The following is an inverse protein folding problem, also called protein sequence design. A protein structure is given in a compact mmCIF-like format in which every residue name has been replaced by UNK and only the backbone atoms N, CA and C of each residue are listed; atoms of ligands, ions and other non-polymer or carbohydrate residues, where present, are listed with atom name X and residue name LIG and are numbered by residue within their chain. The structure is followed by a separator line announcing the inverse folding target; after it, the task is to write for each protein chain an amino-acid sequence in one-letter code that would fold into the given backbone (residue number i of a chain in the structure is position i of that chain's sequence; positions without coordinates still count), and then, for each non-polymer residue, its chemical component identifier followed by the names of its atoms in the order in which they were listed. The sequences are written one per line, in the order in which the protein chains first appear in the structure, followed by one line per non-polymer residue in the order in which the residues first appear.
data_IF_641361486653
#
_entry.id   IF_641361486653
#
_cell.length_a   1.000
_cell.length_b   1.000
_cell.length_c   1.000
_cell.angle_alpha   90.00
_cell.angle_beta   90.00
_cell.angle_gamma   90.00
#
_symmetry.space_group_name_H-M   'P 1'
#
loop_
_entity.id
_entity.type
_entity.pdbx_description
1 polymer ?
#
# COMPACT_ATOMS: atom_id res chain seq x y z
N UNK A 1 10.40 0.20 14.73
CA UNK A 1 10.19 1.25 14.56
C UNK A 1 9.72 2.34 16.03
N UNK A 2 8.30 2.22 16.44
CA UNK A 2 8.32 3.34 17.41
C UNK A 2 9.46 3.30 18.77
N UNK A 3 9.52 1.92 19.03
CA UNK A 3 10.31 1.73 19.95
C UNK A 3 11.94 2.53 19.60
N UNK A 4 12.37 2.70 18.36
CA UNK A 4 13.89 2.87 17.89
C UNK A 4 13.68 4.36 17.98
N UNK A 5 12.04 4.86 17.33
CA UNK A 5 11.73 6.28 16.82
C UNK A 5 11.96 7.24 18.62
N UNK A 6 11.67 6.26 19.60
CA UNK A 6 11.48 7.18 20.74
C UNK A 6 12.60 7.02 21.78
N UNK A 7 13.69 6.13 21.23
CA UNK A 7 14.78 5.68 22.19
C UNK A 7 15.90 6.77 22.85
N UNK A 8 15.58 8.06 22.53
CA UNK A 8 16.01 8.96 23.08
C UNK A 8 15.30 10.23 23.86
N UNK A 9 13.85 10.11 23.82
CA UNK A 9 12.83 10.73 24.65
C UNK A 9 12.96 10.17 25.81
N UNK A 10 12.75 11.78 26.60
CA UNK A 10 12.66 11.37 28.35
C UNK A 10 11.39 11.23 28.66
N UNK A 11 10.20 11.39 28.39
CA UNK A 11 9.08 11.31 28.66
C UNK A 11 8.72 10.01 29.08
N UNK A 12 7.40 9.61 29.95
CA UNK A 12 7.16 8.18 30.78
C UNK A 12 6.29 7.54 29.71
N UNK A 13 6.17 7.71 28.53
CA UNK A 13 6.31 6.58 27.14
C UNK A 13 7.46 6.60 26.17
N UNK A 14 8.70 7.08 26.86
CA UNK A 14 9.74 6.75 26.09
C UNK A 14 10.28 5.28 25.68
N UNK A 15 11.13 5.34 24.86
CA UNK A 15 12.28 4.10 24.50
C UNK A 15 11.05 2.80 24.69
N UNK A 16 11.39 1.38 25.29
CA UNK A 16 10.35 0.53 25.32
C UNK A 16 8.96 0.59 25.93
N UNK A 17 8.85 1.77 26.60
CA UNK A 17 7.43 2.25 27.13
C UNK A 17 6.94 2.68 25.96
N UNK A 18 7.50 3.35 24.83
CA UNK A 18 6.74 3.68 23.40
C UNK A 18 6.11 2.54 23.07
N UNK A 19 5.43 1.08 23.25
CA UNK A 19 5.32 0.06 22.59
C UNK A 19 4.28 -1.18 23.41
N UNK A 20 3.32 -1.24 22.95
CA UNK A 20 2.31 -1.86 23.85
C UNK A 20 2.14 -3.19 22.88
N UNK A 21 2.15 -4.44 23.77
CA UNK A 21 1.82 -5.59 22.92
C UNK A 21 0.43 -6.39 23.49
N UNK A 22 -0.36 -6.78 22.98
CA UNK A 22 -1.77 -7.00 23.58
C UNK A 22 -2.35 -8.33 22.65
N UNK A 23 -3.55 -8.79 22.68
CA UNK A 23 -4.06 -9.62 22.07
C UNK A 23 -4.64 -9.11 20.92
N UNK A 24 -5.09 -9.64 20.22
CA UNK A 24 -5.56 -8.98 18.24
C UNK A 24 -6.98 -8.58 18.62
N UNK A 25 -7.58 -8.81 19.91
CA UNK A 25 -8.98 -8.39 19.91
C UNK A 25 -9.18 -7.07 20.57
N UNK A 26 -7.85 -6.90 20.81
CA UNK A 26 -7.69 -5.26 21.55
C UNK A 26 -7.80 -4.27 20.88
N UNK A 27 -7.22 -4.76 19.49
CA UNK A 27 -6.49 -3.80 18.34
C UNK A 27 -7.97 -3.71 16.89
N UNK A 28 -9.09 -3.47 17.95
CA UNK A 28 -9.57 -3.34 17.00
C UNK A 28 -10.10 -2.04 15.52
N UNK A 29 -9.43 -0.72 16.03
CA UNK A 29 -9.72 -0.23 15.40
C UNK A 29 -8.24 -0.57 13.75
N UNK A 30 -7.23 -1.02 14.23
CA UNK A 30 -6.17 -1.67 13.02
C UNK A 30 -7.44 -2.71 12.29
N UNK A 31 -7.57 -3.81 13.05
CA UNK A 31 -8.54 -4.64 12.52
C UNK A 31 -10.10 -4.35 11.18
N UNK A 32 -10.37 -3.10 11.59
CA UNK A 32 -11.38 -2.49 11.24
C UNK A 32 -10.89 -1.79 10.04
N UNK A 33 -9.39 -0.96 10.45
CA UNK A 33 -9.06 -0.60 8.85
C UNK A 33 -7.99 -1.87 7.77
N UNK A 34 -7.93 -2.82 8.61
CA UNK A 34 -8.08 -4.30 7.33
C UNK A 34 -8.82 -4.70 6.82
N UNK A 35 -9.95 -4.59 7.25
CA UNK A 35 -11.66 -4.65 7.00
C UNK A 35 -12.10 -3.48 5.81
N UNK A 36 -11.84 -2.37 6.25
CA UNK A 36 -12.09 -1.58 4.96
C UNK A 36 -10.81 -1.53 3.93
N UNK A 37 -9.92 -1.65 4.13
CA UNK A 37 -8.57 -1.88 2.49
C UNK A 37 -9.18 -3.08 2.13
N UNK A 38 -9.72 -4.62 2.33
CA UNK A 38 -9.95 -5.46 1.99
C UNK A 38 -11.34 -5.17 1.25
N UNK A 39 -12.21 -4.49 1.74
CA UNK A 39 -13.82 -4.11 0.88
C UNK A 39 -13.42 -3.49 0.19
N UNK A 40 -12.30 -2.13 0.36
CA UNK A 40 -12.25 -0.72 -0.86
C UNK A 40 -10.94 -1.25 -1.91
N UNK A 41 -10.24 -2.42 -2.01
CA UNK A 41 -9.32 -2.71 -3.23
C UNK A 41 -8.50 -3.92 -2.90
N UNK A 42 -8.73 -4.44 -1.67
CA UNK A 42 -7.53 -5.31 -1.72
C UNK A 42 -8.27 -6.89 -2.25
N UNK A 43 -9.84 -7.21 -2.08
CA UNK A 43 -10.44 -8.29 -2.58
C UNK A 43 -9.86 -8.76 -4.45
N UNK A 44 -10.47 -7.48 -4.65
CA UNK A 44 -10.56 -7.19 -6.35
C UNK A 44 -9.21 -7.72 -6.48
N UNK A 45 -8.32 -7.20 -6.21
CA UNK A 45 -6.32 -7.47 -6.60
C UNK A 45 -6.42 -8.71 -6.24
N UNK A 46 -6.64 -9.52 -5.39
CA UNK A 46 -6.39 -10.47 -4.87
C UNK A 46 -7.41 -11.48 -6.15
N UNK A 47 -8.60 -11.26 -6.38
CA UNK A 47 -9.59 -12.37 -7.15
C UNK A 47 -9.07 -11.71 -8.70
N UNK A 48 -8.60 -10.55 -8.91
CA UNK A 48 -7.54 -10.25 -10.10
C UNK A 48 -6.59 -11.63 -10.80
N UNK A 49 -5.75 -10.99 -9.36
CA UNK A 49 -4.19 -12.04 -9.17
C UNK A 49 -4.48 -13.79 -9.78
N UNK A 50 -5.42 -13.93 -8.79
CA UNK A 50 -5.76 -15.66 -9.02
C UNK A 50 -6.20 -16.20 -10.14
N UNK A 51 -7.17 -15.04 -10.44
CA UNK A 51 -7.43 -15.55 -12.15
C UNK A 51 -6.40 -15.44 -13.44
N UNK A 52 -5.41 -14.61 -12.94
CA UNK A 52 -4.14 -14.35 -13.54
C UNK A 52 -3.17 -16.07 -13.77
N UNK A 53 -3.54 -16.59 -12.37
CA UNK A 53 -2.53 -17.91 -12.06
C UNK A 53 -3.73 -18.73 -12.07
N UNK A 54 -4.67 -18.71 -12.32
CA UNK A 54 -5.86 -20.10 -12.60
C UNK A 54 -5.08 -21.00 -13.52
N UNK A 55 -4.86 -22.47 -13.34
CA UNK A 55 -4.37 -23.39 -14.00
C UNK A 55 -5.33 -23.57 -15.38
N UNK A 56 -4.79 -23.26 -16.22
CA UNK A 56 -5.29 -23.30 -17.85
C UNK A 56 -5.19 -22.16 -18.32
N UNK A 57 -4.93 -20.79 -18.28
CA UNK A 57 -4.80 -19.62 -18.83
C UNK A 57 -3.44 -19.05 -19.45
N UNK A 58 -2.04 -20.06 -18.78
CA UNK A 58 -0.71 -19.36 -19.48
C UNK A 58 -0.48 -17.92 -19.30
N UNK A 59 -1.13 -17.14 -18.32
CA UNK A 59 -1.53 -16.10 -18.26
C UNK A 59 -0.13 -15.39 -17.50
N UNK A 60 0.41 -16.39 -16.03
CA UNK A 60 1.23 -16.15 -15.05
C UNK A 60 1.79 -17.36 -15.06
N UNK A 61 2.77 -17.74 -15.36
CA UNK A 61 3.61 -18.69 -15.05
C UNK A 61 4.50 -18.43 -13.11
N UNK A 62 4.93 -17.08 -12.83
CA UNK A 62 5.63 -17.41 -11.33
C UNK A 62 7.12 -17.10 -11.52
N UNK A 63 7.43 -17.07 -12.69
CA UNK A 63 9.16 -16.60 -13.17
C UNK A 63 9.09 -15.18 -12.64
N UNK A 64 10.29 -14.91 -12.84
CA UNK A 64 11.06 -13.39 -12.21
C UNK A 64 10.75 -12.54 -13.35
N UNK A 65 10.37 -13.07 -14.92
CA UNK A 65 10.16 -11.84 -15.68
C UNK A 65 8.42 -11.78 -15.54
N UNK A 66 7.97 -12.73 -15.06
CA UNK A 66 6.13 -12.48 -14.91
C UNK A 66 6.55 -11.68 -13.90
N UNK A 67 6.82 -11.55 -13.08
CA UNK A 67 6.97 -10.78 -11.65
C UNK A 67 7.56 -9.46 -11.82
N UNK A 68 8.16 -8.94 -12.45
CA UNK A 68 8.60 -7.88 -12.71
C UNK A 68 7.84 -6.89 -13.98
N UNK A 69 7.02 -7.41 -14.86
CA UNK A 69 6.64 -7.02 -15.60
C UNK A 69 5.05 -6.76 -15.05
N UNK A 70 4.19 -7.49 -13.89
CA UNK A 70 3.35 -7.14 -13.45
C UNK A 70 3.27 -6.43 -12.51
N UNK A 71 4.62 -6.29 -11.59
CA UNK A 71 4.74 -4.99 -10.83
C UNK A 71 4.71 -3.54 -11.87
N UNK A 72 5.30 -3.82 -12.47
CA UNK A 72 5.90 -2.53 -13.77
C UNK A 72 4.66 -2.17 -14.30
N UNK A 73 3.74 -3.11 -14.25
CA UNK A 73 1.85 -2.48 -14.90
C UNK A 73 1.45 -2.33 -14.03
N UNK A 74 1.18 -2.68 -12.76
CA UNK A 74 0.39 -2.57 -11.07
C UNK A 74 0.80 -1.58 -10.53
N UNK A 75 1.62 -1.73 -9.97
CA UNK A 75 2.31 -0.72 -8.85
C UNK A 75 1.75 0.71 -8.74
N UNK A 76 2.19 1.43 -9.71
CA UNK A 76 1.29 3.02 -9.67
C UNK A 76 -0.08 2.74 -9.82
N UNK A 77 -1.13 2.22 -10.31
CA UNK A 77 -2.67 1.58 -10.16
C UNK A 77 -2.73 1.80 -8.84
N UNK A 78 -2.30 0.42 -7.92
CA UNK A 78 -2.03 -0.24 -7.26
C UNK A 78 -1.86 1.35 -6.05
N UNK A 79 -0.83 1.84 -6.24
CA UNK A 79 -0.67 3.09 -5.30
C UNK A 79 -1.46 4.20 -5.20
N UNK A 80 -2.37 4.16 -6.35
CA UNK A 80 -3.46 5.31 -6.78
C UNK A 80 -4.26 5.03 -5.73
N UNK A 81 -4.95 3.95 -5.82
CA UNK A 81 -5.96 2.79 -5.16
C UNK A 81 -5.78 3.01 -3.56
N UNK A 82 -5.03 2.58 -3.36
CA UNK A 82 -4.25 3.14 -1.73
C UNK A 82 -4.35 4.25 -1.54
N UNK A 83 -4.07 5.04 -2.08
CA UNK A 83 -4.14 6.88 -1.81
C UNK A 83 -5.71 6.97 -1.51
N UNK A 84 -6.88 6.57 -2.49
CA UNK A 84 -7.90 6.74 -2.44
C UNK A 84 -8.46 5.72 -0.90
N UNK A 85 -7.99 4.59 -0.43
CA UNK A 85 -8.62 4.30 0.68
C UNK A 85 -7.73 5.26 1.77
N UNK A 86 -6.77 5.64 1.43
CA UNK A 86 -6.66 6.31 2.73
C UNK A 86 -6.89 7.51 3.19
N UNK A 87 -7.85 8.50 1.64
CA UNK A 87 -8.67 9.38 2.15
C UNK A 87 -10.14 8.32 2.56
N UNK A 88 -10.37 7.90 2.05
CA UNK A 88 -12.07 6.73 2.40
C UNK A 88 -11.94 6.80 3.99
N UNK A 89 -10.51 6.06 4.67
CA UNK A 89 -9.98 6.00 5.92
C UNK A 89 -9.96 7.26 6.47
N UNK A 90 -9.46 8.19 5.71
CA UNK A 90 -9.49 9.09 6.67
C UNK A 90 -10.66 10.79 7.25
N UNK A 91 -11.46 10.47 6.21
CA UNK A 91 -12.76 11.08 5.92
C UNK A 91 -14.13 10.28 6.68
N UNK A 92 -14.11 9.02 6.55
CA UNK A 92 -14.99 8.28 6.63
C UNK A 92 -15.54 8.75 8.62
N UNK A 93 -16.67 8.51 8.94
CA UNK A 93 -17.57 9.09 10.10
C UNK A 93 -17.67 7.87 10.87
N UNK A 94 -16.63 7.90 12.31
CA UNK A 94 -17.21 7.12 13.44
C UNK A 94 -18.27 7.14 13.83
N UNK A 95 -19.37 5.98 14.18
CA UNK A 95 -19.95 5.83 14.49
C UNK A 95 -20.20 6.27 15.85
N UNK A 96 -20.67 7.27 16.46
CA UNK A 96 -21.08 7.41 18.39
C UNK A 96 -22.52 7.19 18.45
N UNK A 97 -22.46 6.01 19.43
CA UNK A 97 -23.54 5.41 19.85
C UNK A 97 -24.68 6.51 21.42
N UNK A 98 -23.80 7.50 20.67
CA UNK A 98 -24.48 8.97 21.39
C UNK A 98 -25.20 9.64 21.08
N UNK A 99 -26.69 10.02 21.80
CA UNK A 99 -27.93 10.77 21.43
C UNK A 99 -27.41 12.59 20.89
N UNK A 100 -26.02 12.38 20.99
CA UNK A 100 -25.42 14.13 21.85
C UNK A 100 -25.38 14.57 20.48
N UNK A 101 -25.51 15.91 20.18
CA UNK A 101 -25.23 16.71 19.04
C UNK A 101 -23.71 17.04 18.73
N UNK A 102 -23.12 15.88 18.83
CA UNK A 102 -21.23 16.17 18.60
C UNK A 102 -21.48 15.24 17.28
N UNK A 103 -21.73 15.82 16.42
CA UNK A 103 -21.29 15.49 15.25
C UNK A 103 -20.30 14.87 14.27
N UNK A 104 -20.06 13.59 13.74
CA UNK A 104 -19.46 12.97 12.88
C UNK A 104 -17.70 13.10 13.52
N UNK A 105 -17.33 12.28 14.22
CA UNK A 105 -16.31 11.94 14.49
C UNK A 105 -15.54 11.64 13.40
N UNK A 106 -14.42 12.07 12.92
CA UNK A 106 -13.59 11.07 11.26
C UNK A 106 -12.03 11.48 12.13
N UNK A 107 -11.33 9.80 11.61
CA UNK A 107 -10.18 10.09 11.87
C UNK A 107 -9.36 11.33 11.80
N UNK A 108 -9.38 11.81 10.40
CA UNK A 108 -8.25 13.02 10.52
C UNK A 108 -8.53 14.45 11.05
N UNK A 109 -9.90 14.15 11.64
CA UNK A 109 -10.12 15.37 12.97
C UNK A 109 -9.53 14.79 14.13
N UNK A 110 -9.76 13.39 14.53
CA UNK A 110 -8.98 12.69 15.48
C UNK A 110 -7.63 13.44 15.94
N UNK A 111 -6.74 12.63 14.23
CA UNK A 111 -5.29 12.84 14.41
C UNK A 111 -4.88 14.52 14.56
N UNK A 112 -5.68 15.31 13.73
CA UNK A 112 -5.09 16.91 13.42
C UNK A 112 -5.69 17.74 14.64
N UNK A 113 -6.37 17.47 14.73
CA UNK A 113 -7.44 18.30 16.21
C UNK A 113 -7.95 18.02 16.91
N UNK A 114 -7.16 17.27 18.00
CA UNK A 114 -7.73 16.30 19.19
C UNK A 114 -8.50 16.85 20.31
N UNK A 115 -7.76 18.55 20.52
CA UNK A 115 -8.76 18.93 21.77
C UNK A 115 -9.86 19.56 21.46
N UNK A 116 -10.88 19.25 20.13
CA UNK A 116 -11.73 19.74 19.79
C UNK A 116 -12.96 18.43 20.73
N UNK A 117 -12.25 17.67 20.53
CA UNK A 117 -12.80 16.63 20.90
C UNK A 117 -12.44 16.13 22.74
N UNK A 118 -12.04 16.77 23.10
CA UNK A 118 -11.16 17.08 24.74
C UNK A 118 -10.09 15.50 24.49
N UNK A 119 -9.64 15.28 23.44
CA UNK A 119 -8.37 14.27 23.27
C UNK A 119 -6.87 15.50 23.59
N UNK A 120 -6.06 14.04 24.41
CA UNK A 120 -4.88 14.63 24.20
C UNK A 120 -4.12 14.31 22.65
N UNK A 121 -2.84 15.57 22.35
CA UNK A 121 -1.83 15.36 21.19
C UNK A 121 -1.13 14.35 21.70
N UNK A 122 -0.98 13.08 20.71
CA UNK A 122 -0.11 12.09 21.17
C UNK A 122 1.39 12.07 20.18
N UNK A 123 1.00 13.39 19.48
CA UNK A 123 2.20 13.65 18.27
C UNK A 123 3.60 13.81 19.03
N UNK A 124 4.43 13.36 18.80
CA UNK A 124 6.13 13.39 19.03
C UNK A 124 7.16 13.43 17.74
N UNK A 125 7.61 14.64 18.30
CA UNK A 125 8.45 15.57 17.52
C UNK A 125 9.81 14.04 17.15
N UNK A 126 10.10 13.73 15.67
CA UNK A 126 11.82 13.10 15.48
C UNK A 126 12.20 13.48 15.08
N UNK A 127 13.89 13.33 15.03
CA UNK A 127 14.50 13.98 14.10
C UNK A 127 14.27 12.90 12.45
N UNK A 128 14.83 14.15 11.90
CA UNK A 128 14.24 13.55 10.05
C UNK A 128 15.42 12.28 9.96
N UNK A 129 16.97 12.72 10.35
CA UNK A 129 17.83 11.56 10.68
C UNK A 129 17.37 9.75 10.55
N UNK A 130 16.22 10.16 11.62
CA UNK A 130 16.22 8.86 11.83
C UNK A 130 15.07 8.36 11.36
N UNK A 131 13.76 9.07 10.98
CA UNK A 131 13.13 8.79 9.73
C UNK A 131 13.69 8.21 8.58
N UNK A 132 14.75 8.97 8.06
CA UNK A 132 15.37 8.52 6.76
C UNK A 132 16.59 6.33 7.01
N UNK A 133 16.58 6.71 8.80
CA UNK A 133 17.39 5.19 8.44
C UNK A 133 15.94 3.99 8.82
N UNK A 134 14.49 4.59 9.24
CA UNK A 134 13.63 3.82 8.93
C UNK A 134 13.39 3.45 7.91
N UNK A 135 13.22 4.78 6.83
CA UNK A 135 12.99 4.55 5.95
C UNK A 135 13.75 3.30 4.80
N UNK A 136 14.94 3.49 4.84
CA UNK A 136 16.32 2.46 4.57
C UNK A 136 15.77 1.36 4.54
N UNK A 137 15.21 0.99 6.44
CA UNK A 137 15.46 -0.42 6.94
C UNK A 137 14.25 -0.93 6.46
N UNK A 138 12.99 -0.54 6.00
CA UNK A 138 11.45 -0.24 6.11
C UNK A 138 10.96 -0.62 4.52
N UNK A 139 11.71 0.33 3.56
CA UNK A 139 11.50 0.34 2.34
C UNK A 139 11.63 -0.68 1.78
N UNK A 140 11.09 -1.57 1.18
CA UNK A 140 11.71 -3.03 0.32
C UNK A 140 12.58 -2.38 -0.85
N UNK A 141 13.73 -2.94 -0.79
CA UNK A 141 14.55 -2.78 -1.37
C UNK A 141 14.66 -2.83 -3.26
N UNK A 142 14.78 -2.23 -4.30
CA UNK A 142 14.55 -2.60 -5.24
C UNK A 142 14.62 -3.98 -6.33
N UNK A 143 14.01 -4.99 -4.89
CA UNK A 143 14.14 -6.22 -5.76
C UNK A 143 12.75 -6.22 -6.47
N UNK A 144 11.59 -5.34 -6.75
CA UNK A 144 10.25 -4.91 -6.98
C UNK A 144 10.64 -4.96 -7.98
N UNK A 145 11.83 -4.61 -9.43
CA UNK A 145 11.52 -4.38 -10.89
C UNK A 145 13.14 -4.77 -11.10
N UNK A 146 13.25 -4.97 -11.82
CA UNK A 146 14.69 -5.61 -12.85
C UNK A 146 14.49 -4.03 -13.92
N UNK A 147 15.82 -3.29 -13.52
CA UNK A 147 15.62 -2.38 -13.81
C UNK A 147 16.06 -2.35 -15.23
N UNK A 148 16.09 -2.99 -16.26
CA UNK A 148 16.27 -3.66 -17.50
C UNK A 148 15.10 -3.85 -17.83
N UNK A 149 14.28 -5.40 -17.53
CA UNK A 149 12.62 -5.00 -17.53
C UNK A 149 12.57 -4.10 -17.69
N UNK A 150 12.20 -3.04 -16.86
CA UNK A 150 11.16 -1.58 -16.62
C UNK A 150 11.99 -1.08 -17.19
N UNK A 151 13.04 -0.73 -17.91
CA UNK A 151 13.49 -0.33 -19.14
C UNK A 151 13.02 -0.69 -20.40
N UNK A 152 13.26 -2.55 -20.57
CA UNK A 152 12.84 -2.92 -21.96
C UNK A 152 10.98 -2.31 -22.01
N UNK A 153 10.08 -2.64 -20.74
CA UNK A 153 8.80 -2.33 -21.01
C UNK A 153 8.48 -0.94 -21.18
N UNK A 154 9.01 0.12 -20.69
CA UNK A 154 8.87 1.89 -21.22
C UNK A 154 9.79 1.97 -22.57
N UNK A 155 10.40 1.10 -23.15
CA UNK A 155 11.51 0.95 -24.46
C UNK A 155 9.66 0.42 -25.33
N UNK A 156 9.35 -0.17 -25.25
CA UNK A 156 8.39 -0.89 -26.18
C UNK A 156 7.17 -0.29 -26.17
N UNK A 157 6.71 0.13 -24.56
CA UNK A 157 5.49 1.40 -24.66
C UNK A 157 5.74 2.39 -25.77
N UNK A 158 7.04 2.98 -25.81
CA UNK A 158 7.22 3.99 -26.50
C UNK A 158 6.97 3.71 -27.88
N UNK A 159 7.78 2.66 -28.38
CA UNK A 159 8.09 2.06 -29.71
C UNK A 159 6.59 1.41 -30.58
N UNK A 160 5.58 1.11 -29.63
CA UNK A 160 4.26 0.64 -29.76
C UNK A 160 3.00 1.16 -29.28
N UNK A 161 3.27 2.87 -28.97
CA UNK A 161 2.39 3.94 -28.85
C UNK A 161 1.44 3.24 -27.68
N UNK A 162 2.13 2.44 -26.08
CA UNK A 162 0.99 2.44 -25.27
C UNK A 162 1.40 3.23 -24.06
N UNK A 163 0.11 3.75 -23.88
CA UNK A 163 -0.12 4.75 -22.45
C UNK A 163 -0.04 3.86 -21.11
N UNK A 164 0.45 4.57 -20.10
CA UNK A 164 0.38 3.93 -18.80
C UNK A 164 -0.94 3.84 -18.42
N UNK A 165 -0.88 2.62 -17.47
CA UNK A 165 -2.41 2.08 -17.01
C UNK A 165 -2.92 3.18 -15.89
N UNK A 166 -4.01 3.39 -16.18
CA UNK A 166 -4.98 4.40 -14.86
C UNK A 166 -6.01 3.66 -14.21
N UNK A 167 -6.46 2.36 -14.64
CA UNK A 167 -7.07 1.18 -13.64
C UNK A 167 -6.65 -0.35 -14.08
N UNK A 168 -6.82 -0.74 -12.93
CA UNK A 168 -6.18 -2.22 -12.73
C UNK A 168 -6.76 -3.16 -14.19
N UNK A 169 -7.90 -2.81 -15.17
CA UNK A 169 -8.07 -3.27 -16.51
C UNK A 169 -7.19 -3.44 -17.55
N UNK A 170 -6.74 -1.82 -17.22
CA UNK A 170 -5.69 -1.45 -18.58
C UNK A 170 -4.07 -2.30 -17.88
N UNK A 171 -4.02 -1.96 -16.93
CA UNK A 171 -2.72 -3.01 -16.12
C UNK A 171 -2.84 -3.95 -16.87
N UNK A 172 -3.73 -4.73 -16.76
CA UNK A 172 -4.00 -6.42 -17.02
C UNK A 172 -3.62 -6.14 -18.76
N UNK A 173 -4.53 -5.61 -19.12
CA UNK A 173 -3.94 -5.56 -20.74
C UNK A 173 -2.50 -5.13 -21.32
N UNK A 174 -1.91 -4.35 -20.19
CA UNK A 174 -0.53 -4.20 -20.75
C UNK A 174 0.31 -5.11 -20.45
N UNK A 175 0.24 -5.85 -19.08
CA UNK A 175 0.92 -6.86 -18.52
C UNK A 175 0.98 -7.65 -19.94
N UNK A 176 -0.37 -8.26 -20.06
CA UNK A 176 -0.59 -9.21 -21.19
C UNK A 176 0.23 -9.39 -22.68
N UNK A 177 0.14 -7.93 -23.05
CA UNK A 177 0.56 -7.22 -24.10
C UNK A 177 2.01 -7.45 -24.02
N UNK A 178 2.63 -6.65 -23.41
CA UNK A 178 4.43 -6.52 -22.79
C UNK A 178 4.96 -8.35 -22.77
N UNK A 179 4.09 -8.76 -21.82
CA UNK A 179 4.70 -10.60 -21.45
C UNK A 179 4.70 -11.48 -22.87
N UNK A 180 3.72 -10.77 -23.63
CA UNK A 180 3.92 -11.51 -24.95
C UNK A 180 4.50 -11.11 -25.95
N UNK A 181 5.14 -9.70 -26.03
CA UNK A 181 6.10 -9.15 -26.80
C UNK A 181 7.86 -9.50 -26.48
N UNK A 182 7.84 -9.80 -24.72
CA UNK A 182 9.30 -10.01 -24.26
C UNK A 182 9.15 -11.70 -24.55
N UNK A 183 8.54 -12.56 -24.03
CA UNK A 183 8.20 -13.94 -24.63
C UNK A 183 8.46 -14.51 -25.87
N UNK A 184 7.98 -13.49 -27.01
CA UNK A 184 8.32 -13.67 -28.03
C UNK A 184 10.04 -13.65 -28.69
N UNK A 185 10.35 -12.56 -28.60
CA UNK A 185 11.82 -12.06 -28.38
C UNK A 185 12.97 -13.01 -28.21
N UNK A 186 11.99 -13.76 -26.76
CA UNK A 186 12.89 -14.65 -26.41
C UNK A 186 13.09 -16.05 -26.51
N UNK A 187 12.35 -16.65 -27.48
CA UNK A 187 11.40 -17.59 -28.60
C UNK A 187 12.54 -18.95 -27.65
N UNK A 188 11.51 -19.86 -27.17
CA UNK A 188 11.87 -20.96 -26.72
C UNK A 188 12.91 -22.12 -26.60
N UNK A 189 13.89 -21.18 -25.34
CA UNK A 189 15.30 -21.80 -24.92
C UNK A 189 14.96 -22.97 -23.91
#
# INVERSE_FOLDING_TARGET
MQKFLRRNHEDDLSGDRSYMSGRSTLNQRIEWFWGLLRKEMAQFYMDLFADLGQDGNDFFRGDMLDKYIIQFCFMNVIQANLDEVCDIWNTHRLQSNDNGVGGGKRPILLYSLPHLYGLNNHICQVEETEVDICAEETTPKPSCGDNTVSELCKILMEEYHMSEPTSATEAKELYMRLRQMIRSELGDI
#
